data_IF_537065659320
#
_entry.id   IF_537065659320
#
_cell.length_a   1.000
_cell.length_b   1.000
_cell.length_c   1.000
_cell.angle_alpha   90.00
_cell.angle_beta   90.00
_cell.angle_gamma   90.00
#
_symmetry.space_group_name_H-M   'P 1'
#
loop_
_entity.id
_entity.type
_entity.pdbx_description
1 polymer ?
#
# COMPACT_ATOMS: atom_id res chain seq x y z
N UNK A 1 0.49 41.39 -36.57
CA UNK A 1 1.07 40.84 -34.94
C UNK A 1 0.36 39.69 -33.93
N UNK A 2 -0.54 39.26 -34.14
CA UNK A 2 -1.39 38.11 -33.58
C UNK A 2 -1.10 36.75 -33.43
N UNK A 3 -0.41 36.36 -35.05
CA UNK A 3 -0.27 34.92 -35.43
C UNK A 3 1.33 34.38 -34.48
N UNK A 4 1.99 35.48 -34.10
CA UNK A 4 3.34 34.62 -33.91
C UNK A 4 3.26 34.82 -32.69
N UNK A 5 2.35 35.54 -31.69
CA UNK A 5 2.45 35.38 -30.04
C UNK A 5 1.19 34.25 -29.93
N UNK A 6 0.40 33.80 -30.47
CA UNK A 6 -0.29 32.75 -30.63
C UNK A 6 0.37 31.28 -30.84
N UNK A 7 1.11 31.32 -31.78
CA UNK A 7 2.09 30.34 -32.10
C UNK A 7 3.42 30.35 -31.30
N UNK A 8 3.90 31.21 -30.50
CA UNK A 8 4.65 31.01 -29.46
C UNK A 8 3.80 30.37 -27.89
N UNK A 9 2.59 31.12 -27.57
CA UNK A 9 2.15 30.83 -26.94
C UNK A 9 1.61 29.10 -27.19
N UNK A 10 1.21 28.83 -27.85
CA UNK A 10 0.86 27.37 -28.24
C UNK A 10 2.36 26.32 -28.26
N UNK A 11 3.53 26.62 -28.84
CA UNK A 11 4.56 26.39 -28.39
C UNK A 11 4.53 25.93 -27.13
N UNK A 12 4.74 27.17 -26.03
CA UNK A 12 5.03 26.84 -24.85
C UNK A 12 3.37 25.86 -23.97
N UNK A 13 2.83 26.36 -24.29
CA UNK A 13 2.01 25.04 -23.84
C UNK A 13 2.22 23.34 -24.16
N UNK A 14 2.42 23.69 -25.23
CA UNK A 14 2.93 22.05 -25.77
C UNK A 14 3.92 21.75 -25.14
N UNK A 15 5.21 22.64 -24.93
CA UNK A 15 6.48 22.53 -24.16
C UNK A 15 6.06 22.14 -22.45
N UNK A 16 4.90 22.57 -21.87
CA UNK A 16 4.55 22.74 -20.38
C UNK A 16 4.69 20.98 -20.10
N UNK A 17 3.13 21.18 -21.60
CA UNK A 17 2.22 19.61 -21.47
C UNK A 17 3.26 17.97 -21.41
N UNK A 18 4.49 18.55 -22.05
CA UNK A 18 4.99 17.40 -22.13
C UNK A 18 6.42 17.40 -21.21
N UNK A 19 6.83 18.10 -20.27
CA UNK A 19 7.41 18.63 -19.17
C UNK A 19 6.24 18.07 -18.11
N UNK A 20 4.82 17.99 -18.24
CA UNK A 20 4.11 17.31 -17.19
C UNK A 20 4.63 15.68 -16.76
N UNK A 21 5.05 14.81 -17.54
CA UNK A 21 5.12 13.62 -17.85
C UNK A 21 6.11 12.90 -16.54
N UNK A 22 7.09 13.50 -15.75
CA UNK A 22 7.95 13.52 -14.64
C UNK A 22 7.19 13.58 -13.50
N UNK A 23 6.60 14.94 -13.48
CA UNK A 23 6.18 15.05 -12.58
C UNK A 23 4.63 14.24 -12.29
N UNK A 24 3.76 14.41 -13.25
CA UNK A 24 2.67 12.73 -13.02
C UNK A 24 3.23 11.84 -12.38
N UNK A 25 4.29 11.13 -12.99
CA UNK A 25 4.86 10.13 -12.83
C UNK A 25 5.58 9.74 -11.21
N UNK A 26 6.12 10.94 -10.66
CA UNK A 26 7.04 11.24 -9.59
C UNK A 26 5.26 11.12 -8.23
N UNK A 27 4.45 11.99 -8.71
CA UNK A 27 3.18 12.22 -7.88
C UNK A 27 2.45 10.60 -7.96
N UNK A 28 2.58 9.30 -8.80
CA UNK A 28 2.05 8.50 -8.83
C UNK A 28 2.65 7.34 -7.61
N UNK A 29 4.13 7.65 -7.89
CA UNK A 29 5.14 6.65 -6.97
C UNK A 29 5.19 7.25 -5.74
N UNK A 30 4.89 8.57 -5.53
CA UNK A 30 4.63 9.03 -4.41
C UNK A 30 3.49 8.83 -3.44
N UNK A 31 2.44 8.94 -4.23
CA UNK A 31 1.30 8.33 -3.96
C UNK A 31 0.91 6.63 -3.55
N UNK A 32 1.83 5.92 -4.36
CA UNK A 32 1.47 4.43 -4.06
C UNK A 32 2.53 3.86 -3.14
N UNK A 33 3.60 4.69 -2.75
CA UNK A 33 4.32 4.76 -0.93
C UNK A 33 3.63 4.51 -0.55
N UNK A 34 2.58 5.83 -0.08
CA UNK A 34 2.10 6.19 1.20
C UNK A 34 0.56 5.76 1.17
N UNK A 35 -0.34 5.24 0.14
CA UNK A 35 -1.59 4.40 0.30
C UNK A 35 -1.10 3.07 0.27
N UNK A 36 -0.14 2.50 0.07
CA UNK A 36 0.85 1.19 0.05
C UNK A 36 1.06 1.30 1.44
N UNK A 37 1.61 1.92 2.41
CA UNK A 37 2.21 2.12 3.58
C UNK A 37 0.71 1.94 4.33
N UNK A 38 -0.24 3.12 4.11
CA UNK A 38 -0.97 3.12 4.98
C UNK A 38 -2.47 1.73 4.44
N UNK A 39 -2.20 1.18 4.01
CA UNK A 39 -3.50 -0.27 3.53
C UNK A 39 -2.75 -1.12 4.36
N UNK A 40 -1.22 -1.13 4.75
CA UNK A 40 -0.58 -2.52 4.46
C UNK A 40 -0.38 -2.21 6.56
N UNK A 41 -0.55 -0.86 6.76
CA UNK A 41 -0.75 -1.29 8.52
C UNK A 41 -1.68 -1.35 8.88
N UNK A 42 -2.83 -0.94 8.29
CA UNK A 42 -4.43 -1.17 8.14
C UNK A 42 -4.94 -2.83 8.47
N UNK A 43 -4.55 -3.39 7.08
CA UNK A 43 -4.63 -4.46 7.08
C UNK A 43 -3.79 -5.46 8.30
N UNK A 44 -2.67 -5.02 8.83
CA UNK A 44 -2.33 -5.90 10.05
C UNK A 44 -3.21 -5.35 11.38
N UNK A 45 -2.99 -3.93 11.83
CA UNK A 45 -4.27 -4.07 12.85
C UNK A 45 -5.58 -4.48 12.65
N UNK A 46 -5.95 -4.91 11.81
CA UNK A 46 -7.42 -5.26 11.35
C UNK A 46 -7.40 -6.76 11.70
N UNK A 47 -6.68 -7.50 11.38
CA UNK A 47 -5.87 -8.98 11.30
C UNK A 47 -5.91 -8.84 12.92
N UNK A 48 -4.88 -8.26 13.45
CA UNK A 48 -4.60 -8.81 14.72
C UNK A 48 -5.79 -8.14 15.78
N UNK A 49 -6.47 -7.04 15.41
CA UNK A 49 -7.62 -6.87 16.51
C UNK A 49 -8.63 -8.18 16.03
N UNK A 50 -8.69 -8.77 15.03
CA UNK A 50 -9.41 -9.85 14.99
C UNK A 50 -9.04 -10.81 15.36
N UNK A 51 -7.76 -11.60 15.56
CA UNK A 51 -7.11 -12.34 16.77
C UNK A 51 -7.11 -12.11 18.35
N UNK A 52 -7.24 -10.71 18.44
CA UNK A 52 -7.71 -10.64 19.80
C UNK A 52 -8.86 -10.37 20.15
N UNK A 53 -9.83 -10.33 19.57
CA UNK A 53 -11.03 -10.78 19.91
C UNK A 53 -11.73 -11.72 19.34
N UNK A 54 -11.29 -12.96 18.62
CA UNK A 54 -11.80 -14.36 18.10
C UNK A 54 -10.72 -15.29 19.35
N UNK A 55 -9.64 -15.02 19.60
CA UNK A 55 -8.59 -15.81 19.76
C UNK A 55 -7.41 -16.53 18.86
N UNK A 56 -8.24 -15.89 17.40
CA UNK A 56 -7.33 -16.61 16.45
C UNK A 56 -7.63 -16.05 15.10
N UNK A 57 -6.24 -16.18 14.21
CA UNK A 57 -5.87 -15.37 12.78
C UNK A 57 -7.52 -15.98 12.12
N UNK A 58 -7.80 -14.65 11.32
CA UNK A 58 -8.92 -14.91 10.52
C UNK A 58 -8.50 -16.33 8.82
N UNK A 59 -9.29 -16.66 8.73
CA UNK A 59 -9.59 -18.19 7.92
C UNK A 59 -9.03 -17.12 6.23
N UNK A 60 -9.77 -16.15 6.12
CA UNK A 60 -9.59 -15.18 5.11
C UNK A 60 -9.90 -13.72 5.67
N UNK A 61 -9.39 -12.85 4.47
CA UNK A 61 -9.49 -11.30 4.92
C UNK A 61 -11.14 -11.16 5.04
N UNK A 62 -12.25 -11.49 4.50
CA UNK A 62 -13.16 -11.85 4.83
C UNK A 62 -13.85 -11.80 6.03
N UNK A 63 -13.17 -12.80 6.76
CA UNK A 63 -13.81 -13.25 8.11
C UNK A 63 -13.73 -12.29 9.09
N UNK A 64 -12.92 -11.26 8.94
CA UNK A 64 -12.60 -9.92 9.71
C UNK A 64 -14.18 -9.21 9.90
N UNK A 65 -14.51 -9.27 11.51
CA UNK A 65 -15.66 -8.66 11.35
C UNK A 65 -15.54 -7.31 11.90
N UNK A 66 -17.04 -6.45 12.26
CA UNK A 66 -16.97 -4.98 12.84
C UNK A 66 -15.94 -4.14 11.90
N UNK A 67 -15.70 -4.35 10.44
CA UNK A 67 -15.07 -3.57 9.22
C UNK A 67 -15.98 -2.13 9.48
N UNK A 68 -15.48 -0.68 9.28
CA UNK A 68 -16.29 0.22 8.43
C UNK A 68 -16.30 -0.04 7.05
N UNK A 69 -17.15 0.53 6.22
CA UNK A 69 -17.05 0.32 4.81
C UNK A 69 -15.86 0.65 3.81
N UNK A 70 -14.72 1.60 4.75
CA UNK A 70 -13.33 1.97 4.52
C UNK A 70 -12.54 1.07 4.39
N UNK A 71 -12.58 0.43 5.82
CA UNK A 71 -11.88 -0.44 5.75
C UNK A 71 -11.66 -2.03 4.87
N UNK A 72 -12.64 -2.28 3.96
CA UNK A 72 -12.63 -3.24 3.12
C UNK A 72 -11.63 -2.69 2.08
N UNK A 73 -11.39 -1.57 1.38
CA UNK A 73 -10.91 -1.34 0.65
C UNK A 73 -9.43 -1.74 0.63
N UNK A 74 -8.73 -1.94 2.03
CA UNK A 74 -7.52 -2.61 1.90
C UNK A 74 -7.44 -3.66 1.41
N UNK A 75 -8.36 -4.29 1.35
CA UNK A 75 -8.27 -6.28 0.62
C UNK A 75 -7.35 -6.23 -0.27
N UNK A 76 -8.14 -5.00 -1.11
CA UNK A 76 -7.16 -4.84 -2.76
C UNK A 76 -5.58 -4.22 -2.88
N UNK A 77 -5.58 -4.01 -2.19
CA UNK A 77 -3.73 -3.19 -1.56
C UNK A 77 -2.91 -4.56 -1.00
N UNK A 78 -3.61 -5.46 -0.36
CA UNK A 78 -3.03 -6.67 0.33
C UNK A 78 -3.30 -8.00 -0.18
N UNK A 79 -2.39 -8.93 0.13
CA UNK A 79 -3.02 -10.58 -0.25
C UNK A 79 -2.54 -11.13 1.20
N UNK A 80 -3.60 -11.63 1.92
CA UNK A 80 -3.38 -12.66 3.27
C UNK A 80 -3.61 -13.55 2.75
N UNK A 81 -3.14 -14.65 3.61
CA UNK A 81 -2.87 -16.29 3.78
C UNK A 81 -2.44 -16.96 4.96
N UNK A 82 -4.04 -17.16 6.19
CA UNK A 82 -3.10 -18.14 7.33
C UNK A 82 -2.25 -18.99 7.20
N UNK A 83 -1.33 -19.27 8.32
CA UNK A 83 -0.24 -19.91 8.32
C UNK A 83 -1.24 -20.90 9.81
N UNK A 84 -0.12 -21.88 10.05
CA UNK A 84 0.01 -22.67 10.78
C UNK A 84 0.23 -21.87 12.18
N UNK A 85 1.13 -20.82 12.41
CA UNK A 85 1.87 -20.25 13.03
C UNK A 85 1.97 -18.22 12.71
N UNK A 86 0.85 -17.94 13.13
CA UNK A 86 0.52 -16.59 12.53
C UNK A 86 0.24 -16.63 10.79
N UNK A 87 0.22 -15.70 10.03
CA UNK A 87 0.27 -15.35 8.68
C UNK A 87 0.96 -14.84 7.87
N UNK A 88 0.88 -15.25 6.59
CA UNK A 88 1.62 -14.18 5.55
C UNK A 88 0.94 -13.27 5.06
N UNK A 89 1.30 -11.65 4.99
CA UNK A 89 1.01 -10.70 4.46
C UNK A 89 1.86 -9.89 3.37
N UNK A 90 1.20 -9.92 1.66
CA UNK A 90 1.81 -9.58 0.89
C UNK A 90 1.43 -8.01 0.51
N UNK A 91 2.17 -7.15 0.33
CA UNK A 91 1.26 -5.95 0.12
C UNK A 91 1.38 -6.33 -2.14
N UNK A 92 0.29 -5.56 -2.45
CA UNK A 92 0.02 -5.76 -3.91
C UNK A 92 -0.36 -4.70 -4.32
N UNK A 93 -0.82 -3.79 -3.98
CA UNK A 93 -1.12 -1.88 -4.96
C UNK A 93 -1.19 -1.17 -3.65
N UNK A 94 -0.52 -0.44 -3.97
CA UNK A 94 -0.78 1.35 -3.26
C UNK A 94 -1.77 2.15 -3.98
N UNK A 95 -1.99 3.05 -5.03
CA UNK A 95 -2.88 3.89 -5.58
C UNK A 95 -2.72 3.08 -7.00
N UNK A 96 -2.33 3.06 -7.61
CA UNK A 96 -2.03 2.21 -9.03
C UNK A 96 -1.17 1.39 -9.36
N UNK A 97 0.45 1.07 -8.86
CA UNK A 97 1.34 0.83 -8.51
C UNK A 97 1.42 -0.30 -7.42
N UNK A 98 2.74 -0.86 -8.07
CA UNK A 98 3.34 -1.92 -6.57
C UNK A 98 4.35 -0.75 -5.44
N UNK A 99 3.89 -0.67 -4.29
CA UNK A 99 4.77 -0.36 -3.75
C UNK A 99 6.01 -0.69 -3.14
N UNK A 100 6.95 -0.35 -2.72
CA UNK A 100 8.23 -0.57 -2.08
C UNK A 100 8.65 -0.29 -0.91
N UNK A 101 8.15 -1.62 -0.02
CA UNK A 101 7.94 -0.80 1.25
C UNK A 101 8.80 -2.13 2.07
N UNK A 102 9.51 -1.00 3.17
CA UNK A 102 10.73 -1.01 4.26
C UNK A 102 10.46 -0.70 5.12
N UNK A 103 10.60 -1.77 6.48
CA UNK A 103 10.02 -1.46 7.95
C UNK A 103 11.75 -1.84 8.77
N UNK A 104 11.61 -0.93 9.62
CA UNK A 104 12.72 -1.52 10.74
C UNK A 104 11.92 -2.46 11.50
N UNK A 105 13.26 -3.24 11.85
CA UNK A 105 13.13 -4.79 12.69
C UNK A 105 12.31 -4.91 14.05
N UNK A 106 11.85 -3.83 14.16
CA UNK A 106 11.05 -3.72 16.06
C UNK A 106 9.66 -3.40 15.47
N UNK A 107 9.01 -2.95 14.14
CA UNK A 107 8.27 -2.86 14.11
C UNK A 107 7.51 -3.92 13.78
N UNK A 108 8.29 -5.26 13.76
CA UNK A 108 7.55 -6.52 13.13
C UNK A 108 7.38 -7.16 14.43
N UNK A 109 8.20 -6.62 15.99
CA UNK A 109 7.58 -7.03 16.98
C UNK A 109 6.58 -7.42 17.84
N UNK A 110 6.10 -8.30 17.78
CA UNK A 110 4.88 -8.77 18.81
C UNK A 110 3.47 -8.64 17.56
N UNK A 111 3.78 -8.87 15.89
CA UNK A 111 2.59 -9.23 15.06
C UNK A 111 3.02 -10.24 14.74
N UNK A 112 1.71 -10.72 14.17
CA UNK A 112 1.58 -12.62 13.33
C UNK A 112 2.09 -12.48 11.77
N UNK A 113 2.81 -11.77 11.70
CA UNK A 113 3.22 -11.92 10.35
C UNK A 113 4.83 -12.63 10.70
N UNK A 114 4.75 -14.04 9.57
CA UNK A 114 5.59 -14.64 9.32
C UNK A 114 6.41 -14.87 7.92
N UNK A 115 5.60 -14.36 7.23
CA UNK A 115 6.09 -13.93 5.83
C UNK A 115 5.53 -12.57 5.07
N UNK A 116 6.33 -11.93 4.33
CA UNK A 116 5.79 -10.73 3.22
C UNK A 116 6.91 -10.80 2.40
N UNK A 117 6.70 -9.94 1.11
CA UNK A 117 7.27 -9.13 0.17
C UNK A 117 7.65 -8.05 0.53
N UNK A 118 7.17 -7.57 1.99
CA UNK A 118 7.68 -6.02 2.60
C UNK A 118 8.98 -6.23 2.96
N UNK A 119 9.82 -5.65 2.90
CA UNK A 119 11.39 -5.31 3.31
C UNK A 119 11.30 -5.50 5.20
N UNK A 120 12.37 -6.16 5.64
CA UNK A 120 12.82 -5.73 7.29
C UNK A 120 12.21 -6.95 7.91
N UNK A 121 11.26 -7.97 7.77
CA UNK A 121 11.10 -9.06 8.18
C UNK A 121 12.55 -10.01 8.80
N UNK A 122 12.91 -9.98 9.54
CA UNK A 122 13.88 -11.44 9.61
C UNK A 122 13.62 -12.49 10.31
N UNK A 123 14.02 -13.79 9.99
CA UNK A 123 13.47 -15.01 10.49
C UNK A 123 13.36 -15.70 11.89
N UNK A 124 14.07 -14.33 11.93
CA UNK A 124 13.82 -14.88 13.98
C UNK A 124 12.98 -13.78 14.75
N UNK A 125 11.66 -13.58 14.12
CA UNK A 125 10.88 -12.47 15.01
C UNK A 125 10.09 -13.95 15.86
N UNK A 126 10.29 -13.75 16.81
CA UNK A 126 9.19 -15.04 17.54
C UNK A 126 7.67 -14.95 17.36
#
# INVERSE_FOLDING_TARGET
MTNALSKRLSILLVILALSGCDLIDGLKEESDQKFGDQHFKTAIALIELHKVRTGAYPETFSDIQYTGDWDMIVAHSVSYKKLEEGYELNIVRGWVGTPELNYPEDFWSGLGVRKTNVGGLTSNTP
#
